data_IF_320351327046
#
_entry.id   IF_320351327046
#
_cell.length_a   1.000
_cell.length_b   1.000
_cell.length_c   1.000
_cell.angle_alpha   90.00
_cell.angle_beta   90.00
_cell.angle_gamma   90.00
#
_symmetry.space_group_name_H-M   'P 1'
#
loop_
_entity.id
_entity.type
_entity.pdbx_description
1 polymer ?
#
# COMPACT_ATOMS: atom_id res chain seq x y z
N UNK A 1 23.10 20.68 -24.13
CA UNK A 1 23.53 19.50 -23.38
C UNK A 1 22.13 18.27 -24.13
N UNK A 2 22.38 17.56 -25.55
CA UNK A 2 21.50 16.73 -26.41
C UNK A 2 21.43 15.58 -25.08
N UNK A 3 19.98 14.53 -25.49
CA UNK A 3 19.43 13.70 -24.77
C UNK A 3 20.66 12.50 -25.11
N UNK A 4 21.47 12.64 -26.27
CA UNK A 4 22.91 11.67 -25.77
C UNK A 4 23.89 11.54 -25.39
N UNK A 5 24.52 12.87 -25.10
CA UNK A 5 25.45 13.27 -23.80
C UNK A 5 25.12 13.05 -22.85
N UNK A 6 23.66 13.13 -22.19
CA UNK A 6 23.16 12.09 -20.93
C UNK A 6 23.19 10.95 -21.39
N UNK A 7 22.90 10.52 -21.89
CA UNK A 7 22.61 8.52 -21.68
C UNK A 7 24.51 8.04 -21.36
N UNK A 8 25.08 8.83 -22.89
CA UNK A 8 26.30 8.46 -22.59
C UNK A 8 26.93 8.74 -21.02
N UNK A 9 26.93 9.37 -20.62
CA UNK A 9 27.13 9.78 -18.92
C UNK A 9 26.63 9.18 -18.14
N UNK A 10 25.42 8.40 -18.22
CA UNK A 10 25.02 7.46 -17.49
C UNK A 10 25.25 6.03 -17.49
N UNK A 11 25.77 6.20 -18.55
CA UNK A 11 26.17 4.37 -19.08
C UNK A 11 27.64 5.06 -18.43
N UNK A 12 28.60 5.84 -18.52
CA UNK A 12 29.71 5.89 -18.15
C UNK A 12 30.00 5.77 -16.45
N UNK A 13 29.04 6.29 -16.13
CA UNK A 13 28.46 6.09 -14.41
C UNK A 13 27.51 4.52 -13.97
N UNK A 14 27.38 3.42 -14.88
CA UNK A 14 26.97 2.26 -14.81
C UNK A 14 25.73 2.34 -14.41
N UNK A 15 24.79 2.92 -14.99
CA UNK A 15 23.44 3.34 -14.48
C UNK A 15 22.15 3.12 -15.32
N UNK A 16 21.52 2.55 -15.32
CA UNK A 16 20.19 1.79 -15.67
C UNK A 16 18.70 2.40 -15.32
N UNK A 17 17.86 2.83 -16.54
CA UNK A 17 16.94 3.25 -16.43
C UNK A 17 16.21 1.79 -15.54
N UNK A 18 15.49 1.82 -14.56
CA UNK A 18 14.85 0.80 -13.66
C UNK A 18 13.51 1.03 -13.25
N UNK A 19 12.48 0.33 -12.23
CA UNK A 19 11.29 0.68 -11.72
C UNK A 19 11.86 0.89 -10.77
N UNK A 20 11.52 2.50 -10.03
CA UNK A 20 12.15 2.56 -8.49
C UNK A 20 11.08 1.85 -7.33
N UNK A 21 11.73 1.90 -6.38
CA UNK A 21 11.03 1.39 -5.14
C UNK A 21 9.96 2.19 -4.38
N UNK A 22 8.84 1.95 -4.99
CA UNK A 22 7.67 2.93 -4.41
C UNK A 22 7.69 2.66 -2.78
N UNK A 23 7.97 3.75 -2.38
CA UNK A 23 7.76 3.99 -0.32
C UNK A 23 6.69 4.47 -0.10
N UNK A 24 5.95 4.34 1.29
CA UNK A 24 5.19 4.88 2.07
C UNK A 24 6.59 6.07 2.75
N UNK A 25 5.38 7.30 3.17
CA UNK A 25 6.42 8.83 3.88
C UNK A 25 6.01 7.70 5.50
N UNK A 26 6.85 7.25 6.02
CA UNK A 26 6.52 6.76 6.92
C UNK A 26 7.51 7.93 8.12
N UNK A 27 6.94 8.24 9.20
CA UNK A 27 7.59 9.23 9.95
C UNK A 27 8.66 8.06 10.99
N UNK A 28 9.49 8.78 11.53
CA UNK A 28 10.77 7.79 12.37
C UNK A 28 9.59 7.16 14.08
N UNK A 29 8.34 7.88 13.76
CA UNK A 29 7.22 7.47 15.37
C UNK A 29 6.60 6.53 14.40
N UNK A 30 5.80 6.41 13.16
CA UNK A 30 5.17 5.33 12.62
C UNK A 30 6.49 4.02 12.13
N UNK A 31 7.48 4.10 11.92
CA UNK A 31 9.02 3.24 11.69
C UNK A 31 8.70 2.41 13.04
N UNK A 32 9.37 3.20 14.43
CA UNK A 32 9.19 2.62 15.60
C UNK A 32 7.83 1.41 16.22
N UNK A 33 6.69 2.23 16.20
CA UNK A 33 5.43 1.41 16.01
C UNK A 33 5.40 0.50 15.22
N UNK A 34 4.90 0.27 13.78
CA UNK A 34 5.00 -0.93 13.31
C UNK A 34 6.31 -1.87 13.59
N UNK A 35 7.90 -1.81 14.10
CA UNK A 35 8.41 -2.54 14.42
C UNK A 35 8.54 -3.16 15.63
N UNK A 36 7.43 -2.13 16.52
CA UNK A 36 7.39 -2.79 18.12
C UNK A 36 6.37 -4.01 17.75
N UNK A 37 5.22 -3.82 16.60
CA UNK A 37 3.90 -4.32 16.41
C UNK A 37 4.62 -5.77 15.73
N UNK A 38 5.24 -5.58 14.53
CA UNK A 38 5.76 -6.86 14.12
C UNK A 38 6.52 -7.50 15.08
N UNK A 39 7.92 -7.16 15.69
CA UNK A 39 8.23 -7.68 16.92
C UNK A 39 7.50 -8.81 18.03
N UNK A 40 6.67 -7.87 18.52
CA UNK A 40 5.49 -7.96 19.58
C UNK A 40 4.60 -9.54 18.76
N UNK A 41 4.67 -9.71 17.35
CA UNK A 41 3.60 -11.00 16.86
C UNK A 41 4.56 -11.57 15.59
N UNK A 42 5.77 -11.72 15.62
CA UNK A 42 6.71 -11.96 14.86
C UNK A 42 6.54 -13.74 15.04
N UNK A 43 6.40 -14.27 16.50
CA UNK A 43 6.49 -15.77 16.60
C UNK A 43 5.04 -16.15 16.76
N UNK A 44 3.62 -15.48 16.28
CA UNK A 44 2.53 -16.11 16.32
C UNK A 44 2.32 -17.23 15.91
N UNK A 45 1.47 -17.91 16.09
CA UNK A 45 1.34 -19.71 15.62
C UNK A 45 0.21 -18.87 14.25
N UNK A 46 -0.03 -20.89 13.33
CA UNK A 46 -1.41 -20.21 12.39
C UNK A 46 -2.52 -19.90 13.38
N UNK A 47 -2.66 -20.67 14.08
CA UNK A 47 -3.96 -20.50 15.41
C UNK A 47 -4.27 -19.38 15.77
N UNK A 48 -3.04 -18.54 16.16
CA UNK A 48 -3.45 -17.13 16.61
C UNK A 48 -3.38 -16.27 15.23
N UNK A 49 -3.24 -16.54 14.12
CA UNK A 49 -3.47 -15.68 12.79
C UNK A 49 -4.79 -15.93 12.63
N UNK A 50 -5.18 -17.25 13.13
CA UNK A 50 -6.84 -17.44 12.42
C UNK A 50 -7.74 -17.04 12.99
N UNK A 51 -7.46 -16.70 14.17
CA UNK A 51 -8.12 -15.70 15.01
C UNK A 51 -8.42 -13.65 14.89
N UNK A 52 -7.64 -13.48 13.70
CA UNK A 52 -7.92 -12.33 13.30
C UNK A 52 -8.52 -11.74 12.03
N UNK A 53 -9.22 -10.85 12.34
CA UNK A 53 -10.18 -10.25 11.05
C UNK A 53 -9.03 -9.57 10.55
N UNK A 54 -8.99 -9.46 9.15
CA UNK A 54 -8.27 -8.16 8.83
C UNK A 54 -10.14 -7.05 7.77
N UNK A 55 -9.74 -6.04 7.90
CA UNK A 55 -10.66 -5.28 7.26
C UNK A 55 -9.65 -3.92 6.89
N UNK A 56 -10.57 -3.65 5.63
CA UNK A 56 -10.31 -2.14 5.31
C UNK A 56 -10.50 -1.71 4.00
N UNK A 57 -10.82 -0.67 3.51
CA UNK A 57 -11.80 0.62 2.57
C UNK A 57 -10.33 0.02 1.32
N UNK A 58 -10.70 -0.14 0.21
CA UNK A 58 -10.26 0.22 -0.72
C UNK A 58 -10.74 0.71 -1.95
N UNK A 59 -10.14 1.90 -3.23
CA UNK A 59 -10.39 2.50 -3.82
C UNK A 59 -10.26 1.79 -5.06
N UNK A 60 -11.19 1.24 -5.82
CA UNK A 60 -10.98 1.05 -7.17
C UNK A 60 -11.08 2.25 -8.55
N UNK A 61 -9.66 2.28 -8.79
CA UNK A 61 -9.82 3.73 -9.73
C UNK A 61 -10.09 3.03 -11.27
N UNK A 62 -11.02 3.88 -11.91
CA UNK A 62 -11.37 3.51 -13.62
C UNK A 62 -10.07 3.75 -13.98
N UNK A 63 -9.22 4.94 -13.94
CA UNK A 63 -7.96 5.41 -14.45
C UNK A 63 -6.86 4.67 -14.03
N UNK A 64 -6.05 3.40 -14.82
CA UNK A 64 -4.66 2.79 -14.39
C UNK A 64 -4.21 4.13 -14.05
N UNK A 65 -3.50 4.62 -12.83
CA UNK A 65 -2.43 4.68 -12.53
C UNK A 65 -0.90 4.26 -13.02
N UNK A 66 -1.07 3.56 -14.20
CA UNK A 66 0.25 2.98 -14.42
C UNK A 66 1.39 4.02 -14.33
N UNK A 67 1.87 4.94 -13.69
CA UNK A 67 3.08 5.65 -13.56
C UNK A 67 4.25 4.92 -13.94
N UNK A 68 4.81 5.06 -15.09
CA UNK A 68 5.51 4.27 -15.59
C UNK A 68 6.94 4.87 -15.16
N UNK A 69 6.96 5.32 -13.95
CA UNK A 69 8.08 6.56 -13.64
C UNK A 69 9.39 5.09 -13.24
N UNK A 70 10.28 5.44 -14.41
CA UNK A 70 11.72 5.15 -14.07
C UNK A 70 13.30 6.35 -13.05
N UNK A 71 13.65 5.32 -13.15
CA UNK A 71 14.59 6.14 -12.57
C UNK A 71 15.84 5.13 -12.90
N UNK A 72 17.14 6.19 -13.12
CA UNK A 72 18.33 5.90 -13.48
C UNK A 72 19.19 5.46 -11.94
N UNK A 73 19.64 4.23 -11.98
CA UNK A 73 20.13 3.67 -10.81
C UNK A 73 20.87 2.26 -11.15
N UNK A 74 22.72 2.65 -10.06
CA UNK A 74 23.37 1.69 -10.25
C UNK A 74 22.64 0.10 -10.34
N UNK A 75 23.41 -0.80 -10.62
CA UNK A 75 22.47 -2.58 -9.97
C UNK A 75 23.07 -2.45 -8.14
N UNK A 76 22.30 -3.40 -7.37
CA UNK A 76 22.15 -3.13 -6.06
C UNK A 76 21.83 -1.84 -5.07
N UNK A 77 21.31 -0.81 -5.47
CA UNK A 77 20.69 0.58 -5.09
C UNK A 77 19.73 0.30 -5.16
N UNK A 78 18.79 -0.82 -4.82
CA UNK A 78 17.34 -1.07 -5.17
C UNK A 78 16.88 -0.22 -3.87
N UNK A 79 17.43 -0.14 -2.01
CA UNK A 79 16.80 0.30 -1.37
C UNK A 79 17.06 1.40 -0.60
N UNK A 80 17.97 1.79 -1.71
CA UNK A 80 18.73 3.43 -1.61
C UNK A 80 17.58 4.40 -1.88
N UNK A 81 17.05 5.12 -0.61
CA UNK A 81 15.99 6.48 -0.62
C UNK A 81 16.44 7.56 -1.94
N UNK A 82 17.89 7.83 -2.52
CA UNK A 82 17.65 8.62 -3.39
C UNK A 82 17.10 8.18 -4.33
N UNK A 83 17.10 6.53 -4.93
CA UNK A 83 16.27 6.14 -5.99
C UNK A 83 14.71 5.46 -5.34
N UNK A 84 14.28 6.07 -4.35
CA UNK A 84 13.04 5.44 -3.92
C UNK A 84 12.11 6.31 -4.25
N UNK A 85 10.67 6.38 -4.92
CA UNK A 85 9.66 7.25 -5.11
C UNK A 85 9.05 7.00 -4.05
N UNK A 86 8.20 8.48 -3.19
CA UNK A 86 7.54 8.15 -2.73
C UNK A 86 6.22 7.94 -3.01
N UNK A 87 5.47 7.04 -3.10
CA UNK A 87 4.00 7.25 -2.95
C UNK A 87 3.04 8.02 -2.62
N UNK A 88 2.60 8.93 -3.45
CA UNK A 88 1.49 9.89 -3.84
C UNK A 88 0.07 9.02 -3.33
N UNK A 89 -0.34 9.37 -2.09
CA UNK A 89 -2.11 9.00 -2.15
C UNK A 89 -2.74 9.97 -3.14
N UNK A 90 -2.60 9.99 -3.86
CA UNK A 90 -3.80 11.54 -5.11
C UNK A 90 -4.80 10.76 -4.72
N UNK A 91 -5.80 11.31 -4.65
CA UNK A 91 -7.72 11.06 -4.92
C UNK A 91 -8.00 10.90 -6.28
N UNK A 92 -7.71 9.68 -6.85
CA UNK A 92 -8.09 9.18 -7.87
C UNK A 92 -9.56 9.13 -7.87
N UNK A 93 -10.16 9.81 -9.18
CA UNK A 93 -11.67 9.09 -9.31
C UNK A 93 -11.27 7.43 -9.16
N UNK A 94 -12.44 7.03 -8.56
CA UNK A 94 -12.86 5.52 -8.41
C UNK A 94 -14.08 5.26 -7.77
N UNK A 95 -14.26 4.01 -7.23
CA UNK A 95 -14.96 3.43 -6.50
C UNK A 95 -14.69 2.97 -5.32
N UNK A 96 -15.29 3.11 -4.32
CA UNK A 96 -14.71 2.56 -2.77
C UNK A 96 -15.69 1.93 -2.45
N UNK A 97 -14.88 0.30 -1.73
CA UNK A 97 -15.06 -0.52 -1.41
C UNK A 97 -14.34 -1.15 -0.23
N UNK A 98 -15.71 -1.29 0.76
CA UNK A 98 -15.25 -1.68 2.20
C UNK A 98 -15.63 -3.15 2.16
N UNK A 99 -14.88 -3.92 2.72
CA UNK A 99 -14.20 -5.41 2.44
C UNK A 99 -13.69 -6.04 3.84
N UNK A 100 -14.11 -6.99 4.61
CA UNK A 100 -13.44 -8.19 5.38
C UNK A 100 -13.02 -9.35 5.36
N UNK A 101 -11.87 -9.73 5.93
CA UNK A 101 -11.64 -11.79 5.64
C UNK A 101 -10.97 -11.48 6.41
N UNK A 102 -11.68 -13.20 7.45
CA UNK A 102 -10.88 -14.01 8.20
C UNK A 102 -10.14 -15.07 7.67
N UNK A 103 -9.61 -15.88 8.72
CA UNK A 103 -9.09 -17.33 7.93
C UNK A 103 -9.90 -18.02 6.70
N UNK A 104 -11.43 -18.39 7.20
CA UNK A 104 -12.11 -19.33 6.19
C UNK A 104 -12.99 -18.95 5.84
N UNK A 105 -13.58 -16.90 5.99
CA UNK A 105 -14.26 -16.37 5.47
C UNK A 105 -14.50 -15.18 5.20
N UNK A 106 -15.52 -14.40 4.29
CA UNK A 106 -15.10 -13.38 3.83
C UNK A 106 -16.44 -12.48 4.42
N UNK A 107 -16.35 -11.33 4.15
CA UNK A 107 -17.72 -10.09 4.03
C UNK A 107 -18.01 -10.15 2.54
N UNK A 108 -19.19 -9.65 2.27
CA UNK A 108 -19.64 -9.18 1.19
C UNK A 108 -18.87 -7.91 0.67
N UNK A 109 -18.53 -7.54 -0.49
CA UNK A 109 -18.00 -6.32 -0.87
C UNK A 109 -18.91 -4.80 -0.80
N UNK A 110 -18.74 -4.28 0.00
CA UNK A 110 -19.73 -3.24 0.50
C UNK A 110 -19.30 -1.66 -0.17
N UNK A 111 -20.30 -1.04 -1.23
CA UNK A 111 -19.80 -0.09 -2.27
C UNK A 111 -19.77 0.81 -1.46
N UNK A 112 -19.45 2.27 -1.07
CA UNK A 112 -19.01 2.78 -0.51
C UNK A 112 -19.59 4.11 -1.40
N UNK A 113 -20.72 4.77 -1.11
CA UNK A 113 -21.09 5.87 -2.61
C UNK A 113 -21.12 6.93 -2.00
N UNK A 114 -20.89 7.22 -0.76
CA UNK A 114 -21.08 8.64 0.18
C UNK A 114 -19.76 9.13 1.20
N UNK A 115 -19.81 9.78 1.74
CA UNK A 115 -18.86 10.36 2.65
C UNK A 115 -18.86 9.58 3.64
N UNK A 116 -18.24 8.74 4.36
CA UNK A 116 -18.46 7.70 4.77
C UNK A 116 -18.39 8.26 6.82
N UNK A 117 -19.45 8.69 7.33
CA UNK A 117 -19.48 8.76 8.42
C UNK A 117 -19.12 7.78 9.90
N UNK A 118 -19.34 8.28 10.99
CA UNK A 118 -18.50 7.01 11.87
C UNK A 118 -19.76 6.52 12.16
N UNK A 119 -21.02 6.67 12.37
CA UNK A 119 -22.09 6.05 12.77
C UNK A 119 -22.42 5.46 11.24
N UNK A 120 -22.15 5.56 10.56
CA UNK A 120 -22.62 4.86 9.44
C UNK A 120 -21.31 3.59 9.32
N UNK A 121 -20.29 3.67 9.60
CA UNK A 121 -19.10 2.95 9.99
C UNK A 121 -19.83 2.00 10.45
N UNK A 122 -20.27 2.24 11.80
CA UNK A 122 -20.34 1.29 12.94
C UNK A 122 -21.81 0.59 12.81
N UNK A 123 -22.25 1.33 12.59
CA UNK A 123 -23.74 0.48 12.30
C UNK A 123 -24.43 -0.04 10.87
N UNK A 124 -23.95 0.23 9.47
CA UNK A 124 -24.00 -0.39 8.53
C UNK A 124 -23.18 -0.87 7.84
N UNK A 125 -21.49 -0.72 8.58
CA UNK A 125 -20.61 -1.95 8.01
C UNK A 125 -20.51 -2.61 8.90
N UNK A 126 -19.70 -2.57 10.17
CA UNK A 126 -19.18 -3.04 11.50
C UNK A 126 -20.29 -4.21 11.80
N UNK A 127 -21.43 -3.61 12.23
CA UNK A 127 -22.45 -4.50 12.95
C UNK A 127 -22.78 -5.16 11.84
N UNK A 128 -23.06 -5.69 10.31
CA UNK A 128 -23.69 -6.35 10.21
C UNK A 128 -23.12 -6.99 9.29
N UNK A 129 -21.70 -7.03 8.91
CA UNK A 129 -20.88 -7.17 7.60
C UNK A 129 -19.56 -8.14 8.55
N UNK A 130 -19.44 -7.29 10.18
CA UNK A 130 -17.84 -7.82 10.62
C UNK A 130 -18.29 -8.29 11.99
N UNK A 131 -19.64 -8.53 12.61
CA UNK A 131 -19.42 -9.05 13.58
C UNK A 131 -19.98 -10.77 13.08
N UNK A 132 -20.89 -11.08 11.87
CA UNK A 132 -20.36 -12.56 11.69
C UNK A 132 -19.23 -13.43 11.39
N UNK A 133 -18.53 -12.37 11.12
CA UNK A 133 -16.59 -13.36 10.43
C UNK A 133 -16.09 -13.53 11.93
N UNK A 134 -16.71 -13.26 13.09
CA UNK A 134 -16.26 -13.04 14.45
C UNK A 134 -16.64 -14.71 15.24
#
# INVERSE_FOLDING_TARGET
MSSGSIRSRLAEGHMRSRCPLSVLPLTPIHRRLRLKWCRARGNWTAAEWNQVVFIDESRFNVSSDINRSRVWRPRGERLNPAFALQRHTILTSGVMVWAAFAYNTRSPLVLIVFTMTARWYVHDILQPHMLPLM
#
